data_IF_523602935163
#
_entry.id   IF_523602935163
#
_cell.length_a   1.000
_cell.length_b   1.000
_cell.length_c   1.000
_cell.angle_alpha   90.00
_cell.angle_beta   90.00
_cell.angle_gamma   90.00
#
_symmetry.space_group_name_H-M   'P 1'
#
loop_
_entity.id
_entity.type
_entity.pdbx_description
1 polymer ?
#
# COMPACT_ATOMS: atom_id res chain seq x y z
N UNK A 1 34.13 -26.58 61.43
CA UNK A 1 33.11 -25.99 60.43
C UNK A 1 32.12 -27.11 59.89
N UNK A 2 30.77 -27.43 59.63
CA UNK A 2 30.29 -28.41 59.20
C UNK A 2 29.25 -28.67 58.31
N UNK A 3 28.60 -28.59 57.23
CA UNK A 3 27.26 -28.20 56.51
C UNK A 3 27.24 -29.68 55.74
N UNK A 4 26.16 -30.54 56.66
CA UNK A 4 25.28 -31.40 55.32
C UNK A 4 24.59 -30.46 54.28
N UNK A 5 24.26 -31.15 53.19
CA UNK A 5 24.03 -32.99 52.97
C UNK A 5 23.24 -32.86 51.94
N UNK A 6 22.73 -34.05 51.25
CA UNK A 6 21.27 -34.79 50.81
C UNK A 6 21.14 -33.61 49.47
N UNK A 7 20.43 -34.75 48.32
CA UNK A 7 20.44 -35.86 47.80
C UNK A 7 19.20 -36.06 46.71
N UNK A 8 19.06 -36.93 45.77
CA UNK A 8 17.81 -37.22 44.88
C UNK A 8 17.47 -36.73 44.52
N UNK A 9 16.78 -36.57 43.53
CA UNK A 9 15.09 -36.74 42.62
C UNK A 9 15.25 -36.05 41.28
N UNK A 10 15.21 -36.99 40.09
CA UNK A 10 14.28 -37.95 39.74
C UNK A 10 13.79 -37.50 38.25
N UNK A 11 14.64 -37.40 37.05
CA UNK A 11 14.01 -37.41 35.97
C UNK A 11 13.11 -38.49 35.56
N UNK A 12 11.46 -38.02 35.04
CA UNK A 12 10.82 -38.47 34.18
C UNK A 12 11.19 -38.02 32.73
N UNK A 13 11.96 -39.46 32.15
CA UNK A 13 11.51 -39.04 30.53
C UNK A 13 10.35 -39.50 30.62
N UNK A 14 9.91 -38.93 29.27
CA UNK A 14 8.39 -39.13 28.32
C UNK A 14 8.87 -38.82 27.19
N UNK A 15 8.78 -40.42 26.65
CA UNK A 15 8.83 -40.00 24.97
C UNK A 15 7.33 -39.93 24.77
N UNK A 16 7.52 -38.71 23.90
CA UNK A 16 6.64 -38.03 23.22
C UNK A 16 6.68 -37.38 21.79
N UNK A 17 6.51 -37.91 20.57
CA UNK A 17 6.76 -37.58 18.94
C UNK A 17 6.28 -36.38 19.19
N UNK A 18 7.18 -35.48 18.90
CA UNK A 18 7.06 -34.29 18.61
C UNK A 18 6.80 -34.17 17.26
N UNK A 19 5.69 -34.70 16.13
CA UNK A 19 5.44 -34.69 14.60
C UNK A 19 6.19 -32.75 14.92
N UNK A 20 7.50 -32.65 13.62
CA UNK A 20 7.30 -31.58 13.24
C UNK A 20 6.13 -31.05 12.42
N UNK A 21 5.41 -30.04 13.00
CA UNK A 21 4.78 -29.01 12.08
C UNK A 21 5.40 -28.55 11.07
N UNK A 22 5.09 -29.34 10.05
CA UNK A 22 4.99 -28.68 8.71
C UNK A 22 4.43 -27.08 8.73
N UNK A 23 5.28 -26.18 8.82
CA UNK A 23 4.95 -24.79 8.85
C UNK A 23 4.73 -24.69 7.21
N UNK A 24 3.60 -25.36 6.76
CA UNK A 24 2.66 -24.81 5.37
C UNK A 24 3.56 -23.11 5.27
N UNK A 25 3.63 -23.17 4.02
CA UNK A 25 4.43 -21.19 3.96
C UNK A 25 2.73 -20.94 3.35
N UNK A 26 2.21 -19.87 4.41
CA UNK A 26 1.26 -18.82 5.16
C UNK A 26 1.90 -17.69 3.67
N UNK A 27 0.69 -18.01 3.09
CA UNK A 27 0.74 -17.03 1.84
C UNK A 27 0.54 -15.74 2.76
N UNK A 28 1.19 -14.35 2.50
CA UNK A 28 0.87 -13.06 3.08
C UNK A 28 -0.11 -12.72 2.41
N UNK A 29 -1.25 -13.42 1.47
CA UNK A 29 -2.66 -13.04 2.01
C UNK A 29 -3.60 -13.08 3.46
N UNK A 30 -2.96 -12.50 4.03
CA UNK A 30 -3.71 -12.31 5.09
C UNK A 30 -4.72 -11.26 5.59
N UNK A 31 -6.09 -11.82 5.17
CA UNK A 31 -7.30 -11.25 5.63
C UNK A 31 -6.99 -10.56 7.05
N UNK A 32 -6.55 -9.12 7.10
CA UNK A 32 -6.43 -8.56 8.45
C UNK A 32 -7.81 -7.88 8.80
N UNK A 33 -7.93 -8.74 10.28
CA UNK A 33 -9.49 -8.61 10.43
C UNK A 33 -9.40 -7.03 11.62
N UNK A 34 -9.98 -6.69 11.92
CA UNK A 34 -9.81 -5.24 13.00
C UNK A 34 -11.36 -4.72 12.75
N UNK A 35 -11.71 -4.93 14.43
CA UNK A 35 -13.39 -4.49 14.32
C UNK A 35 -14.00 -4.40 13.01
N UNK A 36 -15.07 -5.40 13.37
CA UNK A 36 -15.82 -4.62 11.61
C UNK A 36 -15.23 -4.58 9.98
N UNK A 37 -13.92 -4.84 10.27
CA UNK A 37 -13.50 -4.16 9.04
C UNK A 37 -12.33 -5.77 8.43
N UNK A 38 -13.07 -5.65 7.14
CA UNK A 38 -11.78 -7.19 6.74
C UNK A 38 -10.84 -6.43 5.76
N UNK A 39 -10.09 -6.46 5.85
CA UNK A 39 -8.86 -5.48 4.95
C UNK A 39 -8.01 -6.45 3.90
N UNK A 40 -8.77 -6.59 2.91
CA UNK A 40 -7.97 -7.39 1.54
C UNK A 40 -6.74 -7.10 1.08
N UNK A 41 -5.77 -7.65 1.46
CA UNK A 41 -4.23 -7.13 0.62
C UNK A 41 -4.10 -8.46 -0.14
N UNK A 42 -4.19 -8.39 -1.00
CA UNK A 42 -3.60 -9.05 -2.43
C UNK A 42 -2.31 -8.94 -2.20
N UNK A 43 -2.21 -10.45 -2.23
CA UNK A 43 -0.71 -10.25 -2.08
C UNK A 43 -0.20 -10.37 -3.85
N UNK A 44 -1.12 -10.61 -4.78
CA UNK A 44 -0.54 -10.68 -6.09
C UNK A 44 -0.51 -9.26 -6.52
N UNK A 45 -1.57 -8.54 -6.53
CA UNK A 45 -1.64 -6.84 -6.57
C UNK A 45 -0.29 -6.53 -6.82
N UNK A 46 -0.03 -5.29 -7.60
CA UNK A 46 1.19 -4.32 -7.20
C UNK A 46 0.70 -3.31 -6.34
N UNK A 47 -0.44 -3.07 -6.04
CA UNK A 47 -0.15 -2.33 -4.48
C UNK A 47 -1.52 -2.32 -4.19
N UNK A 48 -1.93 -2.62 -3.18
CA UNK A 48 -3.22 -3.00 -1.94
C UNK A 48 -3.13 -1.66 -1.10
N UNK A 49 -4.47 -1.54 -1.15
CA UNK A 49 -4.02 -0.65 0.49
C UNK A 49 -5.88 -0.22 0.80
N UNK A 50 -6.06 -0.12 2.45
CA UNK A 50 -7.35 0.34 3.03
C UNK A 50 -7.02 1.78 3.88
N UNK A 51 -8.53 2.49 3.63
CA UNK A 51 -8.68 3.90 4.14
C UNK A 51 -9.40 3.48 5.47
N UNK A 52 -8.65 3.48 6.90
CA UNK A 52 -9.90 3.25 7.68
C UNK A 52 -10.54 4.07 8.40
N UNK A 53 -10.40 5.72 7.24
CA UNK A 53 -11.52 6.47 8.13
C UNK A 53 -12.63 5.92 7.22
N UNK A 54 -12.48 5.49 5.59
CA UNK A 54 -13.49 5.37 4.64
C UNK A 54 -14.37 4.11 4.53
N UNK A 55 -13.09 3.07 5.28
CA UNK A 55 -13.49 1.70 5.08
C UNK A 55 -13.36 1.08 3.46
N UNK A 56 -12.43 2.59 2.12
CA UNK A 56 -12.91 1.99 0.97
C UNK A 56 -11.35 1.37 0.96
N UNK A 57 -11.03 0.58 0.23
CA UNK A 57 -9.97 -0.18 -0.52
C UNK A 57 -9.82 -0.55 -2.05
N UNK A 58 -8.34 -0.82 -2.32
CA UNK A 58 -8.14 -0.39 -3.93
C UNK A 58 -6.73 -1.44 -3.80
N UNK A 59 -6.93 -2.31 -4.80
CA UNK A 59 -5.62 -3.69 -5.41
C UNK A 59 -5.94 -3.09 -6.80
N UNK A 60 -4.18 -2.94 -7.12
CA UNK A 60 -3.91 -2.51 -8.22
C UNK A 60 -3.31 -3.66 -9.28
N UNK A 61 -3.62 -3.82 -10.35
CA UNK A 61 -3.09 -5.00 -11.02
C UNK A 61 -2.71 -4.49 -12.64
N UNK A 62 -1.50 -5.36 -13.23
CA UNK A 62 -1.59 -5.11 -14.62
C UNK A 62 -3.03 -5.75 -15.60
N UNK A 63 -3.91 -4.84 -16.49
CA UNK A 63 -4.67 -5.84 -17.00
C UNK A 63 -3.66 -7.04 -18.04
N UNK A 64 -4.81 -7.48 -18.36
CA UNK A 64 -3.87 -8.71 -18.87
C UNK A 64 -3.27 -8.64 -20.63
N UNK A 65 -4.06 -7.39 -21.06
CA UNK A 65 -4.04 -7.03 -22.78
C UNK A 65 -2.55 -6.03 -22.03
N UNK A 66 -2.07 -5.39 -20.68
CA UNK A 66 -0.86 -4.42 -20.75
C UNK A 66 0.02 -4.58 -21.35
N UNK A 67 0.62 -3.38 -21.77
CA UNK A 67 2.07 -3.09 -22.47
C UNK A 67 2.51 -1.98 -22.19
N UNK A 68 3.87 -1.29 -22.09
CA UNK A 68 4.61 -0.17 -22.55
C UNK A 68 3.71 1.42 -23.14
N UNK A 69 3.27 0.33 -24.39
CA UNK A 69 2.28 1.12 -25.17
C UNK A 69 1.05 0.89 -25.07
N UNK A 70 0.58 0.34 -24.48
CA UNK A 70 -1.02 0.35 -23.51
C UNK A 70 -0.68 0.00 -21.88
N UNK A 71 -0.45 1.21 -21.61
CA UNK A 71 -0.11 0.76 -20.22
C UNK A 71 -2.01 0.82 -18.89
N UNK A 72 -2.43 -0.03 -19.45
CA UNK A 72 -3.76 -0.09 -19.04
C UNK A 72 -3.67 -0.98 -17.34
N UNK A 73 -4.39 -0.88 -16.47
CA UNK A 73 -4.40 -1.42 -15.07
C UNK A 73 -5.51 -1.20 -14.39
N UNK A 74 -5.70 -2.62 -14.08
CA UNK A 74 -7.24 -2.97 -13.46
C UNK A 74 -6.95 -2.73 -11.70
N UNK A 75 -8.11 -1.77 -11.66
CA UNK A 75 -8.50 -1.65 -9.72
C UNK A 75 -9.37 -2.08 -9.12
N UNK A 76 -9.44 -2.89 -8.54
CA UNK A 76 -10.78 -3.57 -7.58
C UNK A 76 -10.54 -3.16 -5.93
N UNK A 77 -11.46 -3.09 -5.63
CA UNK A 77 -11.94 -2.95 -4.07
C UNK A 77 -12.87 -2.65 -3.37
N UNK A 78 -13.26 -2.00 -2.68
CA UNK A 78 -14.56 -1.77 -1.93
C UNK A 78 -14.70 0.09 -2.04
N UNK A 79 -16.18 0.30 -2.13
CA UNK A 79 -16.25 1.58 -1.99
C UNK A 79 -17.13 2.25 -0.46
N UNK A 80 -16.88 3.88 -0.13
CA UNK A 80 -17.17 4.32 1.09
C UNK A 80 -18.99 3.41 1.52
N UNK A 81 -18.96 2.85 0.92
CA UNK A 81 -20.41 2.00 1.19
C UNK A 81 -20.64 0.54 1.45
N UNK A 82 -19.39 0.12 1.24
CA UNK A 82 -19.33 -1.40 1.27
C UNK A 82 -19.34 -1.98 -0.16
N UNK A 83 -19.58 -1.37 -1.10
CA UNK A 83 -19.68 -2.04 -2.73
C UNK A 83 -19.13 -2.29 -3.30
N UNK A 84 -18.31 -3.77 -3.73
CA UNK A 84 -17.26 -4.04 -4.58
C UNK A 84 -17.08 -3.06 -6.30
N UNK A 85 -16.21 -2.89 -6.64
CA UNK A 85 -16.03 -2.24 -7.92
C UNK A 85 -14.77 -2.36 -8.67
N UNK A 86 -14.88 -2.89 -9.95
CA UNK A 86 -13.40 -2.77 -11.00
C UNK A 86 -13.51 -1.80 -11.72
N UNK A 87 -12.21 -1.08 -11.28
CA UNK A 87 -12.46 0.14 -12.22
C UNK A 87 -11.05 -0.61 -13.43
N UNK A 88 -10.84 0.11 -14.48
CA UNK A 88 -9.96 0.12 -15.86
C UNK A 88 -9.52 1.29 -16.06
N UNK A 89 -8.15 1.49 -15.23
CA UNK A 89 -7.39 2.41 -15.83
C UNK A 89 -6.24 3.05 -17.11
N UNK A 90 -6.80 2.88 -18.17
CA UNK A 90 -5.10 3.86 -18.95
C UNK A 90 -4.91 4.86 -18.45
N UNK A 91 -3.41 4.55 -17.78
CA UNK A 91 -2.74 5.83 -17.15
C UNK A 91 -1.85 6.58 -17.98
N UNK A 92 -1.94 6.37 -19.74
CA UNK A 92 -1.44 7.65 -20.33
C UNK A 92 -2.39 8.87 -20.84
N UNK A 93 -3.92 8.94 -20.21
CA UNK A 93 -4.78 9.36 -20.04
C UNK A 93 -4.96 10.11 -18.80
N UNK A 94 -4.25 9.47 -17.91
CA UNK A 94 -4.72 10.50 -16.30
C UNK A 94 -3.98 11.35 -16.51
N UNK A 95 -4.43 12.71 -15.88
CA UNK A 95 -4.19 13.88 -15.64
C UNK A 95 -3.99 13.99 -13.86
N UNK A 96 -3.20 13.67 -13.51
CA UNK A 96 -2.60 13.71 -11.99
C UNK A 96 -3.27 15.02 -11.24
N UNK A 97 -3.70 16.53 -11.92
CA UNK A 97 -3.96 17.28 -11.35
C UNK A 97 -5.71 17.05 -11.08
N UNK A 98 -6.27 16.74 -11.64
CA UNK A 98 -8.01 16.24 -12.02
C UNK A 98 -7.66 14.85 -12.02
N UNK A 99 -8.15 13.70 -11.33
CA UNK A 99 -7.75 12.10 -11.40
C UNK A 99 -8.37 11.90 -9.65
N UNK A 100 -9.21 10.44 -9.99
CA UNK A 100 -9.31 10.04 -9.06
C UNK A 100 -8.30 9.41 -8.03
N UNK A 101 -8.75 8.89 -6.75
CA UNK A 101 -7.53 8.30 -6.06
C UNK A 101 -7.26 7.12 -6.60
N UNK A 102 -7.89 6.16 -7.54
CA UNK A 102 -8.10 5.00 -7.94
C UNK A 102 -7.12 5.02 -9.74
N UNK A 103 -7.24 6.26 -9.87
CA UNK A 103 -6.33 6.77 -11.42
C UNK A 103 -5.42 7.41 -10.81
N UNK A 104 -5.00 7.74 -9.64
CA UNK A 104 -3.95 8.30 -9.14
C UNK A 104 -2.83 7.22 -8.43
N UNK A 105 -3.86 6.05 -7.76
CA UNK A 105 -2.77 4.88 -7.61
C UNK A 105 -2.64 4.37 -8.58
N UNK A 106 -3.03 3.63 -9.80
CA UNK A 106 -2.26 3.28 -11.22
C UNK A 106 -1.41 4.11 -11.47
N UNK A 107 -1.70 5.09 -11.48
CA UNK A 107 -0.57 5.83 -12.26
C UNK A 107 0.64 5.92 -11.36
N UNK A 108 0.92 6.11 -10.00
CA UNK A 108 1.89 5.46 -8.81
C UNK A 108 2.39 4.34 -9.02
N UNK A 109 1.70 3.18 -9.44
CA UNK A 109 1.74 1.78 -9.75
C UNK A 109 2.80 1.96 -10.95
N UNK A 110 2.90 2.58 -11.98
CA UNK A 110 2.95 2.43 -13.34
C UNK A 110 4.68 3.69 -12.91
N UNK A 111 4.36 5.08 -12.34
CA UNK A 111 5.82 5.93 -12.49
C UNK A 111 6.34 5.43 -11.27
N UNK A 112 5.61 5.37 -10.14
CA UNK A 112 6.43 5.65 -8.56
C UNK A 112 7.26 5.06 -8.26
N UNK A 113 8.76 5.22 -8.38
CA UNK A 113 10.25 4.61 -8.05
C UNK A 113 9.97 2.99 -7.02
N UNK A 114 9.47 1.93 -7.25
CA UNK A 114 9.00 0.82 -6.43
C UNK A 114 9.49 0.09 -5.18
N UNK A 115 10.06 1.59 -4.59
CA UNK A 115 10.47 1.28 -3.31
C UNK A 115 8.99 1.27 -2.34
N UNK A 116 9.29 0.80 -0.99
CA UNK A 116 8.19 0.98 0.25
C UNK A 116 7.95 2.55 0.35
N UNK A 117 8.64 3.49 0.33
CA UNK A 117 8.24 4.74 0.04
C UNK A 117 6.61 5.76 -0.62
N UNK A 118 6.65 5.00 -1.86
CA UNK A 118 5.31 5.21 -2.36
C UNK A 118 4.07 4.95 -1.83
N UNK A 119 3.83 3.43 -1.39
CA UNK A 119 2.81 3.45 -0.01
C UNK A 119 2.39 4.08 0.88
N UNK A 120 3.58 4.81 1.47
CA UNK A 120 3.54 6.27 2.53
C UNK A 120 2.96 7.44 1.66
N UNK A 121 3.41 7.77 0.56
CA UNK A 121 3.16 8.82 0.13
C UNK A 121 1.40 8.96 -0.50
N UNK A 122 0.74 7.86 -1.06
CA UNK A 122 -0.43 7.60 -1.05
C UNK A 122 -1.05 7.51 -0.05
N UNK A 123 -1.05 7.43 0.76
CA UNK A 123 -1.86 6.95 2.46
C UNK A 123 -1.73 8.07 2.97
N UNK A 124 -0.62 9.07 2.72
CA UNK A 124 -0.93 10.37 3.49
C UNK A 124 -1.62 11.50 2.29
N UNK A 125 -1.36 11.46 1.24
CA UNK A 125 -2.50 12.06 0.14
C UNK A 125 -3.80 11.74 0.60
N UNK A 126 -4.25 10.30 0.42
CA UNK A 126 -5.44 10.20 0.93
C UNK A 126 -5.93 10.97 2.40
N UNK A 127 -5.30 11.53 3.02
CA UNK A 127 -5.57 11.47 4.77
C UNK A 127 -5.97 13.16 4.70
N UNK A 128 -5.14 13.51 3.97
CA UNK A 128 -5.28 15.01 3.69
C UNK A 128 -6.43 15.41 3.04
N UNK A 129 -7.36 14.55 2.44
CA UNK A 129 -8.32 14.47 1.80
C UNK A 129 -9.95 14.22 2.84
N UNK A 130 -9.19 13.84 3.92
CA UNK A 130 -10.59 14.15 5.05
C UNK A 130 -11.56 13.56 4.80
N UNK A 131 -11.87 12.43 4.81
CA UNK A 131 -12.80 11.42 4.15
C UNK A 131 -13.43 11.16 2.74
N UNK A 132 -13.06 12.36 1.87
CA UNK A 132 -13.34 12.56 0.38
C UNK A 132 -13.14 10.63 -0.34
N UNK A 133 -14.17 10.40 -1.26
CA UNK A 133 -13.76 9.12 -1.92
C UNK A 133 -13.32 8.77 -2.76
N UNK A 134 -12.64 7.62 -2.51
CA UNK A 134 -11.42 7.17 -3.61
C UNK A 134 -11.68 7.60 -5.33
N UNK A 135 -13.46 7.74 -5.30
CA UNK A 135 -13.77 7.96 -6.98
C UNK A 135 -13.75 9.65 -7.16
N UNK A 136 -13.85 10.20 -5.94
CA UNK A 136 -13.46 12.05 -6.21
C UNK A 136 -12.58 12.26 -6.87
N UNK A 137 -12.45 13.50 -7.48
CA UNK A 137 -11.23 14.04 -8.06
C UNK A 137 -10.74 14.93 -7.19
N UNK A 138 -9.30 14.62 -7.63
CA UNK A 138 -8.73 15.89 -6.76
C UNK A 138 -7.44 16.41 -7.70
N UNK A 139 -6.75 17.34 -7.07
CA UNK A 139 -4.93 17.23 -7.85
C UNK A 139 -4.52 17.52 -7.08
N UNK A 140 -3.78 16.23 -6.91
CA UNK A 140 -2.83 14.95 -6.10
C UNK A 140 -1.22 15.87 -6.62
N UNK A 141 -1.25 16.64 -7.42
CA UNK A 141 0.18 17.33 -7.47
C UNK A 141 -0.10 18.70 -7.02
N UNK A 142 -0.58 19.38 -6.63
CA UNK A 142 -1.04 20.37 -5.76
C UNK A 142 -0.74 19.77 -4.65
N UNK A 143 -1.37 18.77 -3.96
CA UNK A 143 -1.33 18.16 -2.42
C UNK A 143 0.45 17.57 -2.21
N UNK A 144 0.64 17.60 -3.29
CA UNK A 144 2.45 16.25 -3.22
C UNK A 144 3.15 17.94 -2.86
N UNK A 145 3.35 18.66 -3.68
CA UNK A 145 3.97 20.49 -3.73
C UNK A 145 3.73 20.89 -2.78
N UNK A 146 2.77 20.58 -1.65
CA UNK A 146 2.38 21.24 -0.35
C UNK A 146 3.08 20.60 0.50
N UNK A 147 3.00 19.20 0.77
CA UNK A 147 3.79 17.95 1.13
C UNK A 147 5.18 18.30 1.33
N UNK A 148 5.62 18.16 -0.26
CA UNK A 148 7.09 18.62 -0.42
C UNK A 148 7.38 19.88 0.01
N UNK A 149 7.15 21.51 -0.09
CA UNK A 149 7.63 21.97 0.98
C UNK A 149 7.17 22.37 2.63
N UNK A 150 6.12 21.42 2.96
CA UNK A 150 6.23 21.42 4.55
C UNK A 150 7.82 20.50 5.12
N UNK A 151 7.73 19.48 4.29
CA UNK A 151 9.22 18.84 4.52
C UNK A 151 10.53 20.22 4.85
N UNK A 152 10.73 21.17 3.80
CA UNK A 152 11.53 21.99 3.57
C UNK A 152 11.65 22.97 4.54
N UNK A 153 10.05 23.14 5.43
CA UNK A 153 10.08 23.98 6.58
C UNK A 153 10.35 22.99 7.46
N UNK A 154 10.19 21.90 7.92
CA UNK A 154 10.91 21.01 8.69
C UNK A 154 12.32 21.22 8.66
N UNK A 155 13.12 21.24 7.95
CA UNK A 155 14.76 20.88 7.35
C UNK A 155 14.42 19.65 6.99
N UNK A 156 13.46 19.05 6.79
CA UNK A 156 13.89 17.19 6.03
C UNK A 156 13.97 17.24 4.93
N UNK A 157 15.20 17.58 4.35
CA UNK A 157 15.89 17.52 3.13
C UNK A 157 15.81 15.86 2.17
N UNK A 158 16.17 15.20 3.03
CA UNK A 158 15.90 13.71 2.34
C UNK A 158 14.38 13.96 2.03
N UNK A 159 13.04 14.10 2.62
CA UNK A 159 11.69 13.83 2.47
C UNK A 159 11.18 15.13 1.32
N UNK A 160 12.22 16.39 1.34
CA UNK A 160 11.85 16.93 0.13
C UNK A 160 12.15 16.43 -1.33
N UNK A 161 13.56 15.70 -1.16
CA UNK A 161 14.25 15.23 -2.05
C UNK A 161 13.22 14.29 -2.64
N UNK A 162 12.62 13.05 -1.65
CA UNK A 162 11.92 12.24 -1.87
C UNK A 162 10.42 12.58 -2.92
N UNK A 163 9.91 13.28 -2.59
CA UNK A 163 8.81 14.15 -2.60
C UNK A 163 9.42 14.47 -4.00
N UNK A 164 10.16 15.42 -4.17
CA UNK A 164 10.49 15.69 -5.57
C UNK A 164 10.70 15.04 -6.85
N UNK A 165 11.43 14.30 -6.11
CA UNK A 165 11.73 12.89 -7.21
C UNK A 165 10.65 12.63 -7.70
N UNK A 166 9.67 11.93 -6.66
CA UNK A 166 8.12 11.29 -6.83
C UNK A 166 7.31 12.06 -8.00
N UNK A 167 7.62 13.17 -7.75
CA UNK A 167 6.48 14.45 -8.57
C UNK A 167 7.22 14.48 -10.02
N UNK A 168 8.51 14.17 -9.78
CA UNK A 168 9.21 14.36 -11.66
C UNK A 168 8.96 13.17 -12.12
N UNK A 169 9.32 12.14 -11.46
CA UNK A 169 8.59 10.63 -12.05
C UNK A 169 7.07 10.92 -12.92
N UNK A 170 6.38 11.04 -12.05
CA UNK A 170 5.09 10.76 -12.52
C UNK A 170 4.62 12.45 -13.38
N UNK A 171 5.00 13.24 -13.67
CA UNK A 171 4.77 14.55 -14.46
C UNK A 171 5.92 13.90 -15.90
N UNK A 172 6.93 13.02 -15.48
CA UNK A 172 7.88 12.97 -16.83
C UNK A 172 7.18 12.28 -17.56
N UNK A 173 6.44 11.25 -17.01
CA UNK A 173 5.47 9.87 -17.64
C UNK A 173 4.16 10.94 -18.48
N UNK A 174 3.51 11.54 -17.23
CA UNK A 174 2.44 12.38 -18.09
C UNK A 174 2.86 13.26 -19.50
N UNK A 175 3.83 13.90 -19.58
CA UNK A 175 4.04 14.69 -20.73
C UNK A 175 4.51 14.29 -21.74
N UNK A 176 5.35 13.11 -21.92
CA UNK A 176 5.48 12.20 -22.38
C UNK A 176 4.36 11.14 -23.71
N UNK A 177 3.22 11.68 -23.24
CA UNK A 177 1.91 10.49 -23.25
C UNK A 177 0.91 12.18 -23.74
N UNK A 178 1.37 13.29 -23.79
CA UNK A 178 0.68 14.66 -23.91
C UNK A 178 0.60 14.81 -25.61
#
# INVERSE_FOLDING_TARGET
MNVNGIGTAGYPAWQGARKAESSTKGGFGANVKATGNVVHIDPDALFSIHHVKTGESANVYRADDYSEDNPVYLVKGTDKNGKEYEQTVDVSKVNPNSCSYTEMLALNAHTGNKSDSNFMTMSILKDKMSGTSYHEKADYMAMAHELMNDMKTLGNWDGYLRYGKWINDILTFCKSKS
#
